data_IF_417940654452
#
_entry.id   IF_417940654452
#
_cell.length_a   1.000
_cell.length_b   1.000
_cell.length_c   1.000
_cell.angle_alpha   90.00
_cell.angle_beta   90.00
_cell.angle_gamma   90.00
#
_symmetry.space_group_name_H-M   'P 1'
#
loop_
_entity.id
_entity.type
_entity.pdbx_description
1 polymer ?
#
# COMPACT_ATOMS: atom_id res chain seq x y z
N UNK A 1 8.57 13.75 -9.79
CA UNK A 1 7.24 14.42 -9.39
C UNK A 1 6.83 13.86 -8.12
N UNK A 2 7.24 12.64 -7.42
CA UNK A 2 6.81 13.34 -5.94
C UNK A 2 7.39 14.24 -5.10
N UNK A 3 9.01 14.52 -5.28
CA UNK A 3 9.16 15.28 -4.66
C UNK A 3 8.06 16.79 -4.73
N UNK A 4 7.12 17.12 -5.91
CA UNK A 4 6.26 17.81 -6.52
C UNK A 4 5.25 17.78 -5.28
N UNK A 5 4.65 16.72 -4.70
CA UNK A 5 3.69 16.01 -3.71
C UNK A 5 4.31 16.37 -2.58
N UNK A 6 5.45 15.79 -2.46
CA UNK A 6 6.13 16.07 -0.95
C UNK A 6 6.31 17.68 -0.27
N UNK A 7 6.82 18.70 -1.58
CA UNK A 7 7.32 20.41 -1.19
C UNK A 7 5.71 20.64 -1.26
N UNK A 8 4.72 20.49 -1.91
CA UNK A 8 3.09 20.97 -2.19
C UNK A 8 2.31 20.48 -0.50
N UNK A 9 2.85 19.55 0.04
CA UNK A 9 2.88 18.92 1.92
C UNK A 9 3.29 20.07 2.63
N UNK A 10 4.83 20.50 2.65
CA UNK A 10 5.17 20.84 3.35
C UNK A 10 4.76 22.60 3.33
N UNK A 11 4.59 23.03 1.88
CA UNK A 11 4.03 24.57 1.76
C UNK A 11 2.48 24.37 2.44
N UNK A 12 1.80 23.56 2.35
CA UNK A 12 0.74 23.30 2.89
C UNK A 12 0.94 22.99 4.53
N UNK A 13 1.55 22.81 5.28
CA UNK A 13 1.82 23.08 6.32
C UNK A 13 2.11 23.68 6.98
N UNK A 14 2.90 24.99 6.11
CA UNK A 14 3.92 26.00 6.56
C UNK A 14 2.49 27.08 6.70
N UNK A 15 1.77 27.38 5.22
CA UNK A 15 0.97 28.20 5.37
C UNK A 15 -1.22 27.99 5.78
N UNK A 16 -1.28 27.00 5.93
CA UNK A 16 -2.15 26.45 6.47
C UNK A 16 -2.33 25.22 7.43
N UNK A 17 -1.77 25.72 8.39
CA UNK A 17 -1.60 24.56 9.66
C UNK A 17 -2.34 24.06 10.16
N UNK A 18 -3.93 25.22 10.91
CA UNK A 18 -4.97 24.49 10.82
C UNK A 18 -5.77 23.00 10.03
N UNK A 19 -5.55 23.18 8.61
CA UNK A 19 -5.89 22.31 7.52
C UNK A 19 -6.31 20.74 8.21
N UNK A 20 -7.12 19.95 8.21
CA UNK A 20 -7.29 19.00 8.38
C UNK A 20 -6.74 18.07 7.23
N UNK A 21 -5.46 17.24 7.50
CA UNK A 21 -5.14 16.92 6.33
C UNK A 21 -5.54 14.82 6.11
N UNK A 22 -5.50 13.91 5.49
CA UNK A 22 -5.82 12.30 5.17
C UNK A 22 -5.42 12.10 4.07
N UNK A 23 -5.18 11.10 4.23
CA UNK A 23 -4.69 10.42 3.09
C UNK A 23 -5.50 9.48 3.00
N UNK A 24 -5.95 8.93 1.60
CA UNK A 24 -6.63 7.78 1.62
C UNK A 24 -6.85 6.96 0.71
N UNK A 25 -5.62 5.98 0.82
CA UNK A 25 -4.75 5.02 0.02
C UNK A 25 -6.24 3.79 -0.66
N UNK A 26 -5.77 3.60 -1.77
CA UNK A 26 -6.75 2.65 -2.38
C UNK A 26 -6.05 1.42 -2.24
N UNK A 27 -6.06 0.47 -1.51
CA UNK A 27 -4.71 -0.78 -1.20
C UNK A 27 -5.01 -1.80 -2.37
N UNK A 28 -4.34 -2.12 -3.00
CA UNK A 28 -4.03 -2.92 -4.41
C UNK A 28 -2.32 -3.95 -4.20
N UNK A 29 -2.60 -4.93 -4.99
CA UNK A 29 -1.65 -5.50 -5.41
C UNK A 29 0.12 -4.96 -5.35
N UNK A 30 -0.73 -3.42 -6.07
CA UNK A 30 0.06 -2.46 -6.42
C UNK A 30 0.97 -1.94 -5.69
N UNK A 31 0.73 -1.65 -4.65
CA UNK A 31 0.94 -0.58 -3.42
C UNK A 31 1.05 -1.54 -1.83
N UNK A 32 0.49 -2.44 -1.74
CA UNK A 32 -0.03 -3.19 -0.61
C UNK A 32 1.37 -3.50 0.36
N UNK A 33 2.79 -3.82 -0.61
CA UNK A 33 4.05 -4.34 0.12
C UNK A 33 4.84 -2.65 0.43
N UNK A 34 4.39 -1.69 -0.04
CA UNK A 34 5.33 -0.24 0.12
C UNK A 34 4.31 0.52 1.54
N UNK A 35 3.28 0.47 1.47
CA UNK A 35 2.17 1.28 2.40
C UNK A 35 2.49 1.21 4.41
N UNK A 36 3.60 0.01 4.35
CA UNK A 36 4.11 0.39 5.90
C UNK A 36 5.23 1.31 5.70
N UNK A 37 5.63 0.85 5.00
CA UNK A 37 7.19 1.92 4.81
C UNK A 37 6.62 3.47 4.56
N UNK A 38 5.69 3.82 3.33
CA UNK A 38 5.14 5.68 3.60
C UNK A 38 4.51 5.82 4.77
N UNK A 39 3.89 5.10 5.14
CA UNK A 39 2.53 5.71 6.60
C UNK A 39 3.89 6.11 7.38
N UNK A 40 5.11 5.24 7.41
CA UNK A 40 6.19 4.98 8.75
C UNK A 40 6.89 6.65 8.38
N UNK A 41 7.79 6.55 6.85
CA UNK A 41 7.96 7.89 6.83
C UNK A 41 7.56 9.04 6.51
N UNK A 42 6.11 9.19 6.25
CA UNK A 42 5.78 10.17 6.13
C UNK A 42 5.65 10.80 7.68
N UNK A 43 5.08 10.11 8.64
CA UNK A 43 5.20 10.53 9.97
C UNK A 43 6.60 10.63 10.79
N UNK A 44 7.42 10.19 10.37
CA UNK A 44 8.74 10.52 11.21
C UNK A 44 9.33 11.25 10.23
N UNK A 45 8.83 12.15 9.19
CA UNK A 45 8.80 13.27 8.54
C UNK A 45 8.34 14.12 8.85
N UNK A 46 7.20 13.98 9.90
CA UNK A 46 6.44 15.19 10.17
C UNK A 46 5.00 15.35 8.86
N UNK A 47 4.87 14.93 7.50
CA UNK A 47 4.09 15.25 7.02
C UNK A 47 2.60 14.77 7.27
N UNK A 48 2.62 13.48 7.74
CA UNK A 48 1.21 12.90 8.01
C UNK A 48 1.24 12.61 9.32
N UNK A 49 -0.35 12.85 9.87
CA UNK A 49 -0.18 12.54 11.53
C UNK A 49 -1.09 11.27 11.84
N UNK A 50 -0.40 10.37 12.72
CA UNK A 50 -0.48 9.29 12.54
C UNK A 50 -1.89 8.09 12.36
N UNK A 51 -2.88 8.86 12.95
CA UNK A 51 -4.56 8.70 12.44
C UNK A 51 -4.75 9.45 11.15
N UNK A 52 -4.44 10.08 10.51
CA UNK A 52 -4.86 10.95 9.63
C UNK A 52 -5.00 9.62 8.18
N UNK A 53 -4.82 8.83 7.93
CA UNK A 53 -4.70 7.56 6.93
C UNK A 53 -6.13 6.77 7.23
N UNK A 54 -6.80 6.54 6.13
CA UNK A 54 -7.89 5.71 6.09
C UNK A 54 -7.92 4.86 5.03
N UNK A 55 -8.13 3.31 5.11
CA UNK A 55 -7.43 2.22 4.21
C UNK A 55 -9.21 2.18 3.66
N UNK A 56 -8.60 2.30 2.04
CA UNK A 56 -9.71 1.75 0.88
C UNK A 56 -9.41 0.49 0.62
N UNK A 57 -9.49 -0.88 0.59
CA UNK A 57 -9.32 -2.19 0.29
C UNK A 57 -10.12 -2.13 -1.06
N UNK A 58 -9.18 -2.51 -2.28
CA UNK A 58 -9.81 -2.53 -3.53
C UNK A 58 -10.18 -4.35 -3.43
N UNK A 59 -11.45 -3.99 -4.33
CA UNK A 59 -12.00 -5.73 -4.48
C UNK A 59 -12.68 -5.10 -6.23
N UNK A 60 -12.36 -4.63 -6.51
CA UNK A 60 -12.56 -4.35 -8.29
C UNK A 60 -11.66 -3.47 -8.93
N UNK A 61 -10.84 -3.90 -9.63
CA UNK A 61 -11.22 -5.02 -10.40
C UNK A 61 -10.31 -6.17 -9.75
N UNK A 62 -10.91 -7.77 -10.17
CA UNK A 62 -10.75 -8.54 -9.13
C UNK A 62 -9.11 -9.27 -9.62
N UNK A 63 -8.64 -9.21 -10.65
CA UNK A 63 -7.36 -9.15 -10.75
C UNK A 63 -5.77 -8.40 -10.19
N UNK A 64 -6.20 -6.93 -9.23
CA UNK A 64 -5.58 -5.96 -8.94
C UNK A 64 -6.12 -6.61 -7.21
N UNK A 65 -6.96 -7.62 -6.66
CA UNK A 65 -6.42 -7.16 -5.25
C UNK A 65 -5.83 -8.09 -4.46
N UNK A 66 -5.42 -7.83 -3.59
CA UNK A 66 -4.26 -8.06 -2.58
C UNK A 66 -4.34 -9.54 -2.28
N UNK A 67 -5.28 -10.31 -2.71
CA UNK A 67 -5.52 -11.84 -2.56
C UNK A 67 -5.07 -13.02 -3.60
N UNK A 68 -4.49 -11.50 -4.55
CA UNK A 68 -4.09 -12.59 -5.80
C UNK A 68 -2.65 -12.73 -5.46
N UNK A 69 -1.76 -12.27 -4.35
CA UNK A 69 -1.04 -12.97 -3.95
C UNK A 69 -0.49 -14.65 -3.42
N UNK A 70 0.13 -15.24 -4.22
CA UNK A 70 0.68 -16.47 -3.93
C UNK A 70 0.67 -16.98 -2.09
N UNK A 71 -0.20 -18.03 -1.93
CA UNK A 71 -0.26 -18.10 -0.40
C UNK A 71 1.09 -18.35 0.09
N UNK A 72 2.61 -18.78 -0.51
CA UNK A 72 3.88 -19.04 -0.05
C UNK A 72 4.40 -17.45 0.12
N UNK A 73 4.28 -16.49 -0.88
CA UNK A 73 4.40 -15.33 -0.83
C UNK A 73 3.96 -14.60 -0.01
N UNK A 74 2.43 -14.33 0.30
CA UNK A 74 1.63 -13.82 1.70
C UNK A 74 2.49 -13.89 2.49
N UNK A 75 3.41 -14.78 3.28
CA UNK A 75 4.58 -14.68 4.60
C UNK A 75 4.97 -13.33 5.22
N UNK A 76 5.51 -13.04 3.37
CA UNK A 76 6.60 -12.04 3.76
C UNK A 76 5.66 -10.52 4.14
N UNK A 77 4.54 -10.48 3.31
CA UNK A 77 3.45 -9.54 3.39
C UNK A 77 2.72 -9.51 5.18
N UNK A 78 2.15 -10.52 5.16
CA UNK A 78 1.88 -11.20 6.64
C UNK A 78 3.20 -9.95 7.93
N UNK A 79 4.27 -10.75 7.52
CA UNK A 79 5.19 -10.21 8.68
C UNK A 79 5.34 -8.84 8.58
N UNK A 80 5.50 -8.22 7.50
CA UNK A 80 5.92 -6.65 7.66
C UNK A 80 4.53 -6.24 8.36
N UNK A 81 2.53 -6.54 7.65
CA UNK A 81 1.68 -5.90 8.75
C UNK A 81 2.02 -6.15 9.96
N UNK A 82 2.13 -7.50 10.12
CA UNK A 82 2.70 -7.42 11.94
C UNK A 82 3.19 -6.32 12.56
N UNK A 83 4.46 -6.54 12.49
CA UNK A 83 5.83 -5.52 12.89
C UNK A 83 5.54 -3.62 12.56
N UNK A 84 4.65 -3.52 11.40
CA UNK A 84 4.32 -1.97 11.24
C UNK A 84 3.20 -1.83 12.17
N UNK A 85 2.28 -2.95 12.43
CA UNK A 85 0.65 -3.09 13.47
C UNK A 85 1.10 -2.06 14.62
N UNK A 86 2.61 -3.56 15.06
CA UNK A 86 3.23 -3.25 16.78
C UNK A 86 4.00 -2.21 16.77
N UNK A 87 4.15 -1.64 15.72
CA UNK A 87 5.10 -0.87 15.92
C UNK A 87 3.64 0.55 15.92
N UNK A 88 3.06 0.97 15.25
CA UNK A 88 1.62 1.88 15.35
C UNK A 88 1.42 1.31 17.31
N UNK A 89 1.22 0.62 17.40
CA UNK A 89 0.24 0.17 18.50
C UNK A 89 1.85 1.01 19.61
N UNK A 90 2.71 0.38 19.77
CA UNK A 90 4.09 0.84 20.14
C UNK A 90 4.10 2.71 20.51
N UNK A 91 3.92 3.17 19.46
CA UNK A 91 3.96 4.70 19.31
C UNK A 91 2.78 5.65 19.93
N UNK A 92 1.73 5.40 19.16
CA UNK A 92 0.63 5.75 19.13
C UNK A 92 -0.96 5.05 19.76
N UNK A 93 -0.92 3.76 20.10
CA UNK A 93 -2.05 3.44 20.52
C UNK A 93 -2.78 2.56 19.44
N UNK A 94 -4.51 2.31 20.00
CA UNK A 94 -5.32 2.38 19.11
C UNK A 94 -5.85 3.13 18.70
N UNK A 95 -6.16 3.08 17.06
CA UNK A 95 -6.91 4.11 16.32
C UNK A 95 -6.69 3.78 15.01
N UNK A 96 -7.46 4.92 13.87
CA UNK A 96 -8.09 4.19 12.60
C UNK A 96 -7.01 4.02 11.83
N UNK A 97 -5.35 4.02 11.82
CA UNK A 97 -4.50 3.58 11.32
C UNK A 97 -4.50 2.16 11.55
N UNK A 98 -4.03 1.75 13.21
CA UNK A 98 -3.89 0.70 13.15
C UNK A 98 -5.16 -0.09 12.55
N UNK A 99 -6.63 -0.30 13.13
CA UNK A 99 -7.69 -0.55 12.35
C UNK A 99 -7.23 -0.66 11.03
N UNK A 100 -6.73 0.23 10.10
CA UNK A 100 -6.91 0.19 8.75
C UNK A 100 -5.82 -1.30 8.26
N UNK A 101 -4.71 -1.78 9.23
CA UNK A 101 -3.51 -2.16 8.79
C UNK A 101 -4.09 -3.66 9.29
N UNK A 102 -4.90 -3.78 10.22
CA UNK A 102 -5.73 -4.76 10.81
C UNK A 102 -6.21 -5.85 9.66
N UNK A 103 -7.12 -4.64 9.03
CA UNK A 103 -8.08 -4.89 8.01
C UNK A 103 -7.43 -5.33 7.04
N UNK A 104 -6.20 -4.85 6.31
CA UNK A 104 -5.60 -5.12 5.26
C UNK A 104 -4.59 -6.49 5.71
N UNK A 105 -4.41 -6.58 7.08
CA UNK A 105 -3.48 -7.89 7.11
C UNK A 105 -4.84 -8.94 7.48
N UNK A 106 -5.64 -8.66 8.16
CA UNK A 106 -6.98 -9.89 7.35
C UNK A 106 -7.86 -10.27 6.12
N UNK A 107 -7.15 -9.18 5.21
CA UNK A 107 -7.48 -9.67 3.72
C UNK A 107 -6.65 -10.37 3.34
N UNK A 108 -5.10 -9.87 3.53
CA UNK A 108 -4.20 -11.26 2.89
C UNK A 108 -3.95 -12.27 3.59
N UNK A 109 -5.45 -12.62 4.53
CA UNK A 109 -5.51 -13.83 5.72
C UNK A 109 -6.59 -14.91 4.77
N UNK A 110 -7.32 -13.77 4.28
CA UNK A 110 -8.39 -14.55 3.56
C UNK A 110 -8.35 -15.26 2.07
N UNK A 111 -9.46 -15.56 1.17
CA UNK A 111 -9.66 -16.65 -0.16
C UNK A 111 -7.93 -16.11 -0.69
N UNK A 112 -7.85 -16.95 -1.56
CA UNK A 112 -7.05 -17.04 -2.48
C UNK A 112 -7.44 -16.79 -3.40
N UNK A 113 -6.74 -15.96 -4.54
CA UNK A 113 -7.48 -15.79 -5.79
C UNK A 113 -6.20 -15.50 -6.94
N UNK A 114 -5.05 -16.69 -6.56
CA UNK A 114 -4.77 -17.47 -7.63
C UNK A 114 -4.92 -17.51 -8.80
N UNK A 115 -5.81 -18.05 -9.26
CA UNK A 115 -6.38 -18.26 -10.36
C UNK A 115 -6.66 -16.98 -11.43
N UNK A 116 -6.67 -15.44 -10.83
CA UNK A 116 -6.86 -14.45 -11.28
C UNK A 116 -4.96 -13.47 -12.00
N UNK A 117 -3.90 -14.71 -11.67
CA UNK A 117 -2.86 -14.26 -11.78
C UNK A 117 -2.72 -13.93 -13.69
N UNK A 118 -3.29 -14.87 -14.54
CA UNK A 118 -2.94 -14.65 -15.94
C UNK A 118 -3.65 -13.25 -16.28
N UNK A 119 -4.39 -12.86 -15.46
CA UNK A 119 -5.11 -11.96 -16.37
C UNK A 119 -3.99 -11.17 -15.63
N UNK A 120 -4.21 -10.47 -14.31
CA UNK A 120 -2.91 -9.62 -13.60
C UNK A 120 -1.72 -9.29 -15.16
N UNK A 121 -1.26 -10.85 -14.87
CA UNK A 121 -0.03 -10.20 -15.97
C UNK A 121 -0.29 -9.83 -17.36
N UNK A 122 -1.21 -10.60 -18.09
CA UNK A 122 -1.67 -10.07 -19.34
C UNK A 122 -2.36 -8.76 -19.49
N UNK A 123 -3.24 -8.30 -18.38
CA UNK A 123 -3.30 -6.76 -18.50
C UNK A 123 -1.99 -5.42 -18.41
N UNK A 124 -1.24 -6.33 -17.44
CA UNK A 124 0.02 -5.27 -16.78
C UNK A 124 0.87 -5.52 -18.34
N UNK A 125 0.97 -6.56 -18.71
CA UNK A 125 1.62 -7.06 -20.28
C UNK A 125 1.64 -5.88 -21.46
N UNK A 126 0.29 -5.29 -21.60
CA UNK A 126 -0.09 -4.89 -21.98
C UNK A 126 0.00 -3.20 -22.29
N UNK A 127 -0.25 -2.93 -20.69
CA UNK A 127 0.27 -1.75 -20.29
C UNK A 127 1.45 -1.16 -20.30
N UNK A 128 2.31 -2.10 -20.36
CA UNK A 128 3.72 -1.96 -20.35
C UNK A 128 4.02 -1.65 -21.78
N UNK A 129 3.43 -2.14 -22.26
CA UNK A 129 4.02 -1.81 -24.26
C UNK A 129 3.24 -1.03 -24.23
N UNK A 130 2.02 -0.36 -24.04
CA UNK A 130 2.03 1.23 -24.42
C UNK A 130 2.51 2.42 -23.92
N UNK A 131 3.36 1.89 -22.49
CA UNK A 131 3.68 3.09 -21.80
C UNK A 131 5.65 2.91 -22.28
N UNK A 132 5.93 2.15 -22.35
CA UNK A 132 7.20 1.56 -23.10
C UNK A 132 7.99 1.27 -21.20
N UNK A 133 7.07 0.88 -20.53
CA UNK A 133 7.66 0.59 -19.00
C UNK A 133 7.98 -1.09 -18.71
N UNK A 134 8.09 -1.33 -17.76
CA UNK A 134 8.23 -2.73 -17.18
C UNK A 134 7.80 -2.93 -15.81
N UNK A 135 6.52 -3.70 -15.24
CA UNK A 135 6.33 -3.40 -14.21
C UNK A 135 7.46 -4.17 -12.85
N UNK A 136 7.79 -5.12 -13.38
CA UNK A 136 8.51 -5.97 -12.66
C UNK A 136 10.01 -5.07 -12.05
N UNK A 137 10.12 -3.83 -13.33
CA UNK A 137 11.65 -2.93 -13.24
C UNK A 137 11.21 -2.01 -12.02
N UNK A 138 9.66 -1.61 -11.68
CA UNK A 138 9.13 -0.98 -10.94
C UNK A 138 8.63 -1.10 -9.57
N UNK A 139 7.97 -2.52 -9.20
CA UNK A 139 7.70 -3.17 -8.81
C UNK A 139 8.46 -4.70 -8.56
N UNK A 140 9.38 -4.25 -7.98
CA UNK A 140 10.19 -6.10 -8.09
C UNK A 140 10.04 -6.72 -6.74
N UNK A 141 9.00 -5.81 -5.91
CA UNK A 141 8.69 -7.31 -4.78
C UNK A 141 7.43 -8.00 -5.73
N UNK A 142 6.99 -7.41 -6.82
CA UNK A 142 6.17 -8.69 -7.65
C UNK A 142 6.59 -9.59 -8.49
N UNK A 143 7.79 -9.46 -8.57
CA UNK A 143 8.79 -10.37 -9.35
C UNK A 143 8.29 -11.99 -9.41
N UNK A 144 7.94 -12.47 -8.18
CA UNK A 144 7.27 -13.52 -7.84
C UNK A 144 6.11 -14.42 -9.03
N UNK A 145 5.60 -13.21 -9.80
CA UNK A 145 4.50 -13.55 -10.66
C UNK A 145 5.65 -13.29 -11.89
N UNK A 146 6.37 -13.39 -12.08
CA UNK A 146 6.93 -13.40 -13.65
C UNK A 146 7.98 -14.49 -13.57
N UNK A 147 7.44 -16.02 -12.55
CA UNK A 147 7.82 -17.23 -12.79
C UNK A 147 6.84 -18.47 -13.53
#
# INVERSE_FOLDING_TARGET
>A
EWDVIEENRKQMLKECPDVYFEITPTVSIMNVYHLPDFHKDWIDRGLLEPNNVRMNILTYPDDYRIQIIPLNERKKFINKYHEHIKWIDDNFGDGVAKRGFESILDFLQQENYENLIPEFISRNKGLDELRGESLFEICPELEFFNG
#
